data_IF_657279879719
#
_entry.id   IF_657279879719
#
_cell.length_a   1.000
_cell.length_b   1.000
_cell.length_c   1.000
_cell.angle_alpha   90.00
_cell.angle_beta   90.00
_cell.angle_gamma   90.00
#
_symmetry.space_group_name_H-M   'P 1'
#
loop_
_entity.id
_entity.type
_entity.pdbx_description
1 polymer ?
#
# COMPACT_ATOMS: atom_id res chain seq x y z
N UNK A 1 59.55 57.00 31.26
CA UNK A 1 58.57 56.01 30.46
C UNK A 1 57.35 56.03 30.42
N UNK A 2 56.81 56.09 29.27
CA UNK A 2 55.42 55.90 28.96
C UNK A 2 54.73 54.80 28.62
N UNK A 3 53.83 54.32 29.31
CA UNK A 3 52.97 53.35 29.04
C UNK A 3 51.57 53.76 28.61
N UNK A 4 51.33 53.27 27.64
CA UNK A 4 50.32 53.03 26.63
C UNK A 4 49.62 51.73 27.37
N UNK A 5 48.34 52.36 27.84
CA UNK A 5 47.33 51.01 27.95
C UNK A 5 46.64 51.19 26.59
N UNK A 6 46.42 50.14 26.22
CA UNK A 6 45.76 49.26 24.89
C UNK A 6 44.12 49.01 25.69
N UNK A 7 43.38 49.08 25.48
CA UNK A 7 41.63 48.83 25.99
C UNK A 7 41.52 48.14 24.71
N UNK A 8 41.05 46.63 25.20
CA UNK A 8 40.34 46.07 24.40
C UNK A 8 38.59 45.56 24.36
N UNK A 9 37.81 45.90 23.05
CA UNK A 9 36.13 45.65 23.34
C UNK A 9 35.98 44.10 23.61
N UNK A 10 35.01 44.07 24.38
CA UNK A 10 34.73 42.68 24.40
C UNK A 10 33.50 42.80 23.97
N UNK A 11 33.56 41.90 23.01
CA UNK A 11 32.14 41.82 21.93
C UNK A 11 30.63 40.87 22.94
N UNK A 12 30.13 41.30 23.36
CA UNK A 12 29.00 40.31 24.25
C UNK A 12 28.14 39.88 23.05
N UNK A 13 28.52 38.29 22.70
CA UNK A 13 27.60 37.40 21.94
C UNK A 13 26.29 36.96 22.60
N UNK A 14 25.36 37.60 22.08
CA UNK A 14 23.69 37.33 22.30
C UNK A 14 23.52 36.06 22.20
N UNK A 15 23.65 34.81 22.75
CA UNK A 15 22.90 33.77 22.14
C UNK A 15 21.77 33.40 22.56
N UNK A 16 20.91 33.74 21.14
CA UNK A 16 19.78 33.05 21.23
C UNK A 16 19.25 31.99 21.53
N UNK A 17 18.74 31.93 22.42
CA UNK A 17 18.36 30.34 22.82
C UNK A 17 16.73 29.67 22.18
N UNK A 18 17.08 29.66 20.93
CA UNK A 18 16.05 29.08 19.87
C UNK A 18 15.14 27.21 20.91
N UNK A 19 13.83 27.93 21.22
CA UNK A 19 13.45 26.63 21.80
C UNK A 19 13.05 25.57 20.72
N UNK A 20 13.53 24.24 20.71
CA UNK A 20 13.43 23.29 19.58
C UNK A 20 11.96 22.87 19.76
N UNK A 21 12.01 23.50 18.20
CA UNK A 21 10.68 22.90 17.81
C UNK A 21 10.35 21.31 17.85
N UNK A 22 9.33 20.78 18.29
CA UNK A 22 8.83 19.16 18.61
C UNK A 22 8.68 19.07 16.88
N UNK A 23 8.92 18.26 16.09
CA UNK A 23 8.95 17.84 14.51
C UNK A 23 8.25 16.18 14.74
N UNK A 24 6.74 16.72 14.80
CA UNK A 24 5.84 15.36 14.64
C UNK A 24 6.41 14.78 12.98
N UNK A 25 6.43 13.13 13.38
CA UNK A 25 6.70 12.63 12.11
C UNK A 25 5.50 12.56 11.31
N UNK A 26 5.72 12.96 10.13
CA UNK A 26 4.90 12.77 9.53
C UNK A 26 4.29 11.10 9.20
N UNK A 27 3.34 10.80 9.04
CA UNK A 27 2.53 9.62 9.26
C UNK A 27 2.39 8.44 7.70
N UNK A 28 2.66 9.59 6.74
CA UNK A 28 3.06 8.82 5.30
C UNK A 28 4.31 8.99 5.17
N UNK A 29 5.15 9.40 5.75
CA UNK A 29 6.43 9.01 5.51
C UNK A 29 7.43 7.94 6.15
N UNK A 30 6.63 7.13 7.05
CA UNK A 30 6.49 5.78 7.74
C UNK A 30 6.17 4.75 7.37
N UNK A 31 6.95 3.66 6.74
CA UNK A 31 7.08 2.67 5.86
C UNK A 31 6.04 1.60 6.73
N UNK A 32 5.22 1.08 6.03
CA UNK A 32 4.34 0.15 6.33
C UNK A 32 5.21 -0.96 6.47
N UNK A 33 4.57 -1.77 7.77
CA UNK A 33 4.82 -3.04 8.26
C UNK A 33 5.32 -4.40 7.25
N UNK A 34 4.09 -4.31 6.57
CA UNK A 34 3.52 -5.07 5.00
C UNK A 34 3.97 -6.36 5.51
N UNK A 35 3.56 -7.09 7.04
CA UNK A 35 3.29 -7.92 7.85
C UNK A 35 2.10 -7.76 9.02
N UNK A 36 1.28 -9.07 9.22
CA UNK A 36 0.20 -8.99 10.19
C UNK A 36 1.04 -9.52 11.26
N UNK A 37 0.66 -9.08 12.73
CA UNK A 37 0.77 -9.44 13.56
C UNK A 37 -0.13 -10.87 14.24
N UNK A 38 0.32 -12.02 14.99
CA UNK A 38 -0.44 -13.10 15.89
C UNK A 38 -0.27 -13.82 14.50
N UNK A 39 0.13 -13.75 13.35
CA UNK A 39 -0.07 -15.34 12.01
C UNK A 39 0.38 -16.41 13.07
N UNK A 40 -0.30 -17.61 12.64
CA UNK A 40 0.14 -18.76 12.79
C UNK A 40 0.69 -19.28 14.34
N UNK A 41 -0.15 -18.69 15.24
CA UNK A 41 0.73 -18.51 17.03
C UNK A 41 0.60 -20.23 17.03
N UNK A 42 2.02 -20.65 17.57
CA UNK A 42 2.12 -21.59 17.88
C UNK A 42 1.83 -22.70 19.47
N UNK A 43 1.01 -21.05 20.67
CA UNK A 43 0.89 -21.57 21.80
C UNK A 43 2.02 -21.55 22.50
N UNK A 44 3.20 -21.07 22.27
CA UNK A 44 4.29 -20.53 23.03
C UNK A 44 4.39 -18.87 22.96
N UNK A 45 3.90 -18.29 22.67
CA UNK A 45 3.88 -16.95 22.43
C UNK A 45 4.72 -16.73 21.15
N UNK A 46 4.96 -17.66 20.53
CA UNK A 46 5.68 -17.37 18.95
C UNK A 46 4.87 -17.26 18.06
N UNK A 47 4.49 -16.86 16.79
CA UNK A 47 4.26 -16.58 15.17
C UNK A 47 5.28 -16.53 14.51
N UNK A 48 4.54 -16.70 13.25
CA UNK A 48 5.15 -16.83 11.80
C UNK A 48 5.67 -15.10 11.31
N UNK A 49 6.70 -14.84 11.22
CA UNK A 49 7.55 -13.88 10.90
C UNK A 49 7.44 -14.28 9.54
N UNK A 50 7.92 -13.05 8.79
CA UNK A 50 8.69 -13.25 7.59
C UNK A 50 9.67 -14.84 6.68
N UNK A 51 9.58 -15.33 5.83
CA UNK A 51 10.29 -16.14 5.09
C UNK A 51 11.80 -15.39 5.07
N UNK A 52 12.70 -16.33 5.32
CA UNK A 52 14.22 -16.15 5.38
C UNK A 52 14.39 -16.38 3.87
N UNK A 53 15.96 -16.47 3.48
CA UNK A 53 16.20 -16.68 1.80
C UNK A 53 16.09 -18.12 1.60
N UNK A 54 16.53 -18.44 3.05
CA UNK A 54 16.14 -20.19 2.51
C UNK A 54 14.63 -21.30 2.90
N UNK A 55 13.21 -20.13 2.55
CA UNK A 55 12.21 -20.79 2.52
C UNK A 55 11.86 -21.33 3.90
N UNK A 56 12.59 -20.68 4.82
CA UNK A 56 12.19 -20.74 6.42
C UNK A 56 11.29 -20.22 6.95
N UNK A 57 10.18 -20.02 7.76
CA UNK A 57 9.72 -18.94 8.26
C UNK A 57 10.11 -18.89 9.60
N UNK A 58 10.17 -17.33 10.28
CA UNK A 58 11.23 -17.43 11.19
C UNK A 58 10.00 -16.70 12.52
N UNK A 59 10.28 -17.46 13.06
CA UNK A 59 9.32 -17.30 14.81
C UNK A 59 10.10 -15.71 15.55
N UNK A 60 8.54 -14.99 15.80
CA UNK A 60 8.58 -13.87 15.90
C UNK A 60 7.72 -14.01 17.05
N UNK A 61 7.68 -13.12 18.26
CA UNK A 61 6.85 -13.15 18.90
C UNK A 61 5.16 -13.04 18.57
N UNK A 62 4.20 -13.22 19.18
CA UNK A 62 3.00 -12.66 18.48
C UNK A 62 2.77 -11.46 18.20
N UNK A 63 2.86 -10.71 19.61
CA UNK A 63 2.48 -9.06 19.41
C UNK A 63 3.30 -8.31 18.55
N UNK A 64 4.25 -8.79 17.77
CA UNK A 64 4.43 -8.19 16.52
C UNK A 64 4.38 -8.42 15.21
N UNK A 65 4.29 -7.47 14.38
CA UNK A 65 4.63 -6.15 14.67
C UNK A 65 3.50 -5.61 15.50
N UNK A 66 4.11 -4.22 16.74
CA UNK A 66 3.51 -3.64 17.53
C UNK A 66 2.06 -3.08 16.29
N UNK A 67 0.80 -2.46 17.30
CA UNK A 67 0.13 -1.48 16.89
C UNK A 67 0.62 -0.20 16.35
N UNK A 68 0.29 -0.08 15.10
CA UNK A 68 0.67 0.91 14.05
C UNK A 68 0.82 2.72 15.13
N UNK A 69 -0.26 2.83 15.37
CA UNK A 69 0.07 4.03 16.12
C UNK A 69 1.07 4.23 17.25
N UNK A 70 0.74 2.83 18.32
CA UNK A 70 1.46 2.92 19.05
C UNK A 70 3.15 2.79 18.59
N UNK A 71 3.80 2.30 17.35
CA UNK A 71 4.76 2.27 16.94
C UNK A 71 5.09 3.76 16.35
N UNK A 72 4.29 4.64 15.59
CA UNK A 72 3.93 5.87 15.47
C UNK A 72 4.32 7.03 16.65
N UNK A 73 3.89 6.29 17.52
CA UNK A 73 4.11 7.23 19.05
C UNK A 73 5.73 7.54 19.49
N UNK A 74 5.99 5.93 19.61
CA UNK A 74 7.48 5.36 19.74
C UNK A 74 8.35 5.92 18.69
N UNK A 75 8.48 6.27 17.72
CA UNK A 75 8.97 6.58 16.55
C UNK A 75 9.01 8.35 16.67
N UNK A 76 8.02 8.57 17.26
CA UNK A 76 8.09 10.22 17.50
C UNK A 76 9.07 10.56 18.70
N UNK A 77 8.94 9.95 19.98
CA UNK A 77 9.54 10.05 20.73
C UNK A 77 11.20 9.97 20.15
N UNK A 78 11.37 9.00 19.95
CA UNK A 78 13.06 8.68 19.37
C UNK A 78 13.34 9.69 18.16
N UNK A 79 12.24 10.58 17.32
CA UNK A 79 13.11 11.35 16.56
C UNK A 79 13.42 12.66 17.31
N UNK A 80 12.01 13.14 18.05
CA UNK A 80 12.14 14.25 19.28
C UNK A 80 13.13 14.21 20.15
N UNK A 81 13.94 13.32 20.44
CA UNK A 81 15.32 12.73 21.35
C UNK A 81 16.28 13.06 20.50
N UNK A 82 16.15 12.51 19.17
CA UNK A 82 17.43 13.08 18.29
C UNK A 82 17.81 11.30 18.79
N UNK A 83 17.32 10.37 19.50
CA UNK A 83 17.74 9.34 19.45
C UNK A 83 17.32 8.07 20.39
N UNK A 84 17.08 6.50 19.76
CA UNK A 84 16.21 6.16 20.55
C UNK A 84 16.39 5.79 22.23
N UNK A 85 14.81 6.31 22.42
CA UNK A 85 14.69 6.74 24.09
C UNK A 85 14.56 5.72 25.09
N UNK A 86 14.87 4.31 24.66
CA UNK A 86 15.02 3.19 25.22
C UNK A 86 16.32 2.27 25.29
N UNK A 87 17.07 2.97 24.17
CA UNK A 87 18.45 2.70 23.89
C UNK A 87 19.17 3.86 23.71
N UNK A 88 19.49 5.21 24.32
CA UNK A 88 20.13 6.38 23.95
C UNK A 88 21.57 6.49 23.24
N UNK A 89 22.25 5.19 23.14
CA UNK A 89 23.56 5.19 22.52
C UNK A 89 23.30 5.45 20.95
N UNK A 90 21.99 4.65 20.34
CA UNK A 90 21.89 4.65 18.87
C UNK A 90 20.84 6.30 18.83
N UNK A 91 21.89 7.12 17.66
CA UNK A 91 21.57 7.92 17.39
C UNK A 91 19.75 7.62 16.14
N UNK A 92 18.72 8.39 16.44
CA UNK A 92 17.73 8.33 15.49
C UNK A 92 17.70 9.75 14.97
N UNK A 93 17.11 9.60 13.22
CA UNK A 93 17.10 10.73 12.11
C UNK A 93 16.11 10.12 11.74
N UNK A 94 15.05 11.61 10.92
CA UNK A 94 14.07 11.36 10.38
C UNK A 94 13.61 12.13 9.36
N UNK A 95 14.58 12.13 8.42
CA UNK A 95 14.70 13.73 7.24
C UNK A 95 13.30 13.43 6.65
N UNK A 96 13.08 14.35 6.05
CA UNK A 96 11.94 14.49 5.41
C UNK A 96 11.78 14.87 3.93
N UNK A 97 12.78 14.70 3.19
CA UNK A 97 12.89 14.69 1.78
C UNK A 97 12.84 13.30 1.23
N UNK A 98 12.72 13.25 -0.13
CA UNK A 98 12.91 12.18 -1.09
C UNK A 98 13.87 11.42 -1.26
N UNK A 99 15.32 12.09 -1.20
CA UNK A 99 16.50 11.21 -1.60
C UNK A 99 16.43 9.70 -0.94
N UNK A 100 17.36 9.36 -2.12
CA UNK A 100 17.20 7.74 -1.59
C UNK A 100 18.28 7.61 -0.10
N UNK A 101 19.11 8.89 0.37
CA UNK A 101 19.83 8.94 1.51
C UNK A 101 18.43 8.92 2.70
N UNK A 102 17.80 9.87 2.28
CA UNK A 102 16.66 10.09 3.22
C UNK A 102 15.88 8.89 3.70
N UNK A 103 15.00 8.59 2.54
CA UNK A 103 14.33 6.69 2.19
C UNK A 103 15.10 5.80 3.41
N UNK A 104 16.22 5.88 3.18
CA UNK A 104 17.20 4.58 4.04
C UNK A 104 17.05 5.13 5.47
N UNK A 105 17.34 6.97 5.93
CA UNK A 105 17.45 6.75 7.09
C UNK A 105 16.02 6.69 7.62
N UNK A 106 14.91 6.80 6.95
CA UNK A 106 13.50 6.79 7.56
C UNK A 106 13.58 4.95 8.15
N UNK A 107 13.38 4.10 7.30
CA UNK A 107 13.60 2.89 7.12
C UNK A 107 14.66 2.42 8.54
N UNK A 108 16.02 3.21 8.35
CA UNK A 108 16.70 2.90 9.88
C UNK A 108 16.03 3.65 10.83
N UNK A 109 15.73 4.49 10.79
CA UNK A 109 15.28 5.23 12.16
C UNK A 109 13.39 4.15 12.76
N UNK A 110 13.59 3.37 11.81
CA UNK A 110 12.00 2.64 11.96
C UNK A 110 12.39 1.09 12.83
N UNK A 111 13.14 0.92 11.88
CA UNK A 111 14.30 -0.67 12.31
C UNK A 111 14.61 -0.26 13.69
N UNK A 112 15.38 0.89 14.10
CA UNK A 112 15.86 1.32 15.31
C UNK A 112 14.73 1.05 16.52
N UNK A 113 13.76 1.92 15.97
CA UNK A 113 12.31 2.30 16.65
C UNK A 113 11.91 0.49 17.42
N UNK A 114 11.62 -0.45 16.30
CA UNK A 114 10.74 -1.86 16.53
C UNK A 114 11.97 -2.18 17.23
N UNK A 115 12.92 -2.36 17.08
CA UNK A 115 13.91 -3.24 18.03
C UNK A 115 14.46 -2.63 19.62
N UNK A 116 13.75 -1.43 20.23
CA UNK A 116 14.15 -0.79 21.18
C UNK A 116 12.58 -0.19 21.36
N UNK A 117 11.60 -0.97 21.53
CA UNK A 117 10.01 -0.57 22.01
C UNK A 117 10.21 -1.15 23.46
N UNK A 118 11.24 -1.71 24.06
CA UNK A 118 10.94 -2.22 25.18
C UNK A 118 12.27 -2.00 26.39
N UNK A 119 13.15 -1.48 25.38
CA UNK A 119 14.43 -1.67 26.39
C UNK A 119 15.25 -1.82 24.82
N UNK A 120 16.95 -1.97 25.15
CA UNK A 120 18.04 -2.02 24.26
C UNK A 120 17.90 -3.31 23.84
N UNK A 121 17.59 -3.84 22.61
CA UNK A 121 17.48 -4.92 21.87
C UNK A 121 16.05 -5.48 22.30
N UNK A 122 15.23 -5.13 22.83
CA UNK A 122 14.10 -5.65 23.55
C UNK A 122 13.03 -4.79 22.85
N UNK A 123 12.56 -5.53 21.72
CA UNK A 123 11.94 -5.11 20.57
C UNK A 123 11.02 -6.18 19.67
N UNK A 124 10.50 -5.70 18.72
CA UNK A 124 10.61 -6.43 17.52
C UNK A 124 11.42 -6.84 16.82
N UNK A 125 11.52 -8.19 16.41
CA UNK A 125 12.62 -8.30 15.65
C UNK A 125 12.20 -7.99 14.10
N UNK A 126 13.44 -7.27 13.04
CA UNK A 126 12.80 -6.96 11.66
C UNK A 126 12.30 -7.98 10.85
N UNK A 127 11.95 -9.18 11.06
CA UNK A 127 11.53 -10.24 10.26
C UNK A 127 9.77 -10.19 11.00
N UNK A 128 9.54 -9.50 11.76
CA UNK A 128 8.11 -9.26 12.07
C UNK A 128 7.49 -7.72 11.05
N UNK A 129 8.25 -7.24 10.09
CA UNK A 129 8.16 -6.14 8.98
C UNK A 129 9.08 -6.54 7.39
N UNK A 130 8.34 -5.79 6.59
CA UNK A 130 9.04 -5.90 5.37
C UNK A 130 10.31 -4.91 5.40
N UNK A 131 10.60 -4.33 6.49
CA UNK A 131 11.51 -3.48 6.21
C UNK A 131 12.90 -3.14 5.65
N UNK A 132 13.87 -4.28 6.16
CA UNK A 132 14.49 -4.96 5.14
C UNK A 132 14.53 -5.25 3.82
N UNK A 133 13.61 -5.64 3.47
CA UNK A 133 13.06 -6.32 1.92
C UNK A 133 12.58 -4.93 1.36
N UNK A 134 12.28 -3.54 1.82
CA UNK A 134 11.80 -1.95 1.22
C UNK A 134 13.28 -1.75 1.40
N UNK A 135 14.22 -1.86 2.40
CA UNK A 135 15.59 -1.16 2.11
C UNK A 135 16.31 -1.14 1.23
N UNK A 136 16.29 -3.01 0.85
CA UNK A 136 16.89 -3.34 -0.24
C UNK A 136 16.35 -2.82 -1.47
N UNK A 137 14.81 -2.97 -1.87
CA UNK A 137 14.20 -2.41 -2.34
C UNK A 137 15.01 -0.83 -2.95
N UNK A 138 15.04 -0.24 -2.04
CA UNK A 138 15.53 1.83 -1.70
C UNK A 138 16.98 1.34 -2.56
N UNK A 139 18.18 0.39 -2.00
CA UNK A 139 19.22 0.15 -2.45
C UNK A 139 19.65 -0.30 -3.74
N UNK A 140 18.69 -0.86 -4.22
CA UNK A 140 18.91 -1.40 -5.96
C UNK A 140 18.24 -0.22 -6.75
N UNK A 141 17.43 0.34 -6.08
CA UNK A 141 17.44 1.57 -7.17
C UNK A 141 15.31 1.24 -7.48
N UNK A 142 14.89 0.02 -6.97
CA UNK A 142 13.67 -0.52 -7.93
C UNK A 142 12.61 -0.39 -6.32
N UNK A 143 13.30 0.77 -5.60
CA UNK A 143 11.80 1.29 -5.01
C UNK A 143 11.17 2.46 -5.90
N UNK A 144 10.06 2.07 -6.30
CA UNK A 144 9.18 2.55 -6.71
C UNK A 144 9.01 3.95 -5.91
N UNK A 145 9.48 4.90 -5.86
CA UNK A 145 9.33 5.93 -4.65
C UNK A 145 8.05 6.14 -4.26
N UNK A 146 7.54 5.87 -3.27
CA UNK A 146 6.99 6.42 -2.47
C UNK A 146 6.54 7.78 -2.28
N UNK A 147 6.66 8.92 -3.58
CA UNK A 147 6.92 10.26 -3.86
C UNK A 147 6.00 10.72 -2.39
N UNK A 148 6.28 11.00 -1.29
CA UNK A 148 5.83 12.41 -0.84
C UNK A 148 6.03 13.60 -1.69
N UNK A 149 4.74 13.80 -2.34
CA UNK A 149 4.65 14.84 -3.14
C UNK A 149 5.29 16.18 -2.80
N UNK A 150 6.69 16.78 -3.92
CA UNK A 150 6.96 17.57 -3.66
C UNK A 150 5.78 19.06 -3.36
N UNK A 151 5.74 19.86 -2.44
CA UNK A 151 4.09 21.15 -2.73
C UNK A 151 4.13 20.97 -3.91
N UNK A 152 2.84 20.56 -3.85
CA UNK A 152 2.27 21.01 -5.48
C UNK A 152 2.56 22.47 -5.68
N UNK A 153 3.34 23.07 -7.39
CA UNK A 153 2.51 23.38 -7.86
C UNK A 153 1.05 24.10 -8.07
N UNK A 154 0.17 24.80 -7.83
CA UNK A 154 -0.78 24.75 -7.18
C UNK A 154 -1.69 23.94 -8.51
N UNK A 155 -2.08 22.92 -8.13
CA UNK A 155 -2.87 21.59 -9.04
C UNK A 155 -4.16 22.81 -9.65
N UNK A 156 -3.90 22.52 -11.06
CA UNK A 156 -5.03 22.85 -11.54
C UNK A 156 -5.96 22.28 -11.46
N UNK A 157 -7.36 22.49 -10.81
CA UNK A 157 -8.23 22.19 -10.43
C UNK A 157 -8.48 20.56 -10.62
N UNK A 158 -8.22 19.36 -10.08
CA UNK A 158 -9.60 18.25 -10.50
C UNK A 158 -10.83 18.94 -10.24
N UNK A 159 -11.87 18.53 -11.46
CA UNK A 159 -13.31 18.36 -11.18
C UNK A 159 -13.62 17.53 -10.24
N UNK A 160 -14.60 18.60 -9.34
CA UNK A 160 -15.25 18.09 -8.05
C UNK A 160 -15.70 16.61 -8.28
N UNK A 161 -15.48 16.10 -7.29
CA UNK A 161 -16.00 14.87 -7.56
C UNK A 161 -17.64 14.42 -7.86
N UNK A 162 -18.26 14.56 -8.67
CA UNK A 162 -19.76 14.36 -9.78
C UNK A 162 -19.92 14.12 -8.32
N UNK A 163 -21.52 14.41 -7.85
CA UNK A 163 -22.25 14.48 -6.65
C UNK A 163 -22.21 13.47 -6.41
N UNK A 164 -22.04 12.13 -5.77
CA UNK A 164 -21.93 11.01 -5.22
C UNK A 164 -20.62 10.17 -4.77
N UNK A 165 -19.65 10.95 -5.24
CA UNK A 165 -18.43 9.76 -5.08
C UNK A 165 -17.75 10.03 -3.50
N UNK A 166 -18.13 8.82 -2.85
CA UNK A 166 -17.06 8.27 -1.72
C UNK A 166 -15.21 8.70 -1.79
N UNK A 167 -14.71 9.42 -1.05
CA UNK A 167 -13.31 9.29 -0.83
C UNK A 167 -12.80 8.09 -0.68
N UNK A 168 -12.03 7.59 -1.47
CA UNK A 168 -11.46 6.13 -1.26
C UNK A 168 -10.29 6.42 0.13
N UNK A 169 -9.68 7.51 0.80
CA UNK A 169 -9.05 7.50 1.53
C UNK A 169 -9.75 7.84 3.13
N UNK A 170 -11.09 8.10 2.77
CA UNK A 170 -12.09 8.34 4.42
C UNK A 170 -12.53 6.89 4.30
N UNK A 171 -12.34 6.13 3.76
CA UNK A 171 -13.02 4.77 4.06
C UNK A 171 -12.19 3.60 4.46
N UNK A 172 -12.33 3.30 5.92
CA UNK A 172 -11.97 2.76 6.81
C UNK A 172 -11.12 1.46 5.88
N UNK A 173 -10.29 0.95 6.34
CA UNK A 173 -9.43 -0.47 5.96
C UNK A 173 -9.82 -1.68 6.94
N UNK A 174 -10.39 -2.82 5.73
CA UNK A 174 -10.31 -3.86 6.43
C UNK A 174 -10.31 -4.38 7.78
N UNK A 175 -8.59 -4.54 7.70
CA UNK A 175 -7.73 -5.01 8.34
C UNK A 175 -7.83 -7.05 8.85
N UNK A 176 -8.51 -7.46 8.08
CA UNK A 176 -8.17 -8.90 7.94
C UNK A 176 -8.26 -9.10 6.38
N UNK A 177 -7.04 -10.06 5.96
CA UNK A 177 -7.47 -10.72 4.11
C UNK A 177 -8.62 -11.56 4.18
N UNK A 178 -9.06 -11.63 2.99
CA UNK A 178 -10.11 -12.89 2.35
C UNK A 178 -9.02 -14.13 2.49
N UNK A 179 -10.01 -15.03 2.35
CA UNK A 179 -9.37 -16.44 2.30
C UNK A 179 -8.37 -16.81 3.51
N UNK A 180 -8.55 -16.04 4.96
CA UNK A 180 -7.61 -17.09 6.15
C UNK A 180 -7.74 -18.40 6.60
N UNK A 181 -6.94 -18.97 6.19
CA UNK A 181 -7.08 -20.52 6.77
C UNK A 181 -8.70 -21.14 6.45
N UNK A 182 -9.08 -21.68 5.00
CA UNK A 182 -9.70 -22.33 4.99
C UNK A 182 -10.28 -23.35 5.70
N UNK A 183 -10.81 -23.64 5.92
CA UNK A 183 -11.64 -24.88 6.72
C UNK A 183 -11.74 -26.32 5.31
N UNK A 184 -11.98 -26.15 3.90
CA UNK A 184 -12.45 -26.67 2.64
C UNK A 184 -14.29 -26.85 3.42
N UNK A 185 -14.80 -26.34 4.30
CA UNK A 185 -16.14 -26.27 4.22
C UNK A 185 -16.97 -24.97 3.40
N UNK A 186 -15.85 -23.74 2.89
CA UNK A 186 -16.07 -22.41 2.32
C UNK A 186 -16.07 -21.52 3.57
N UNK A 187 -15.57 -21.65 5.11
CA UNK A 187 -15.83 -20.79 5.77
C UNK A 187 -13.97 -20.78 5.86
N UNK A 188 -13.84 -19.54 6.16
CA UNK A 188 -11.91 -19.21 6.80
C UNK A 188 -12.48 -18.06 8.00
N UNK A 189 -11.46 -17.96 8.82
CA UNK A 189 -11.28 -17.43 10.07
C UNK A 189 -11.10 -15.49 9.68
N UNK A 190 -12.16 -15.01 10.59
CA UNK A 190 -12.64 -13.90 10.80
C UNK A 190 -11.84 -13.10 12.21
N UNK A 191 -11.89 -12.25 12.31
CA UNK A 191 -11.43 -11.68 13.26
C UNK A 191 -11.63 -12.62 14.68
N UNK A 192 -11.27 -12.48 15.86
CA UNK A 192 -11.04 -13.23 17.40
C UNK A 192 -12.31 -12.25 17.56
N UNK A 193 -13.31 -12.87 18.82
CA UNK A 193 -14.29 -12.26 19.10
C UNK A 193 -13.57 -11.97 20.77
N UNK A 194 -14.40 -11.16 21.61
CA UNK A 194 -14.00 -11.02 23.08
C UNK A 194 -13.46 -11.85 23.77
N UNK A 195 -13.85 -12.88 23.72
CA UNK A 195 -13.56 -14.57 24.35
C UNK A 195 -12.43 -15.29 23.55
N UNK A 196 -11.61 -14.30 22.96
CA UNK A 196 -10.71 -15.34 22.07
C UNK A 196 -10.57 -15.99 21.45
N UNK A 197 -12.06 -16.49 20.81
CA UNK A 197 -12.04 -17.37 19.69
C UNK A 197 -12.18 -16.79 18.42
N UNK A 198 -12.02 -17.88 17.24
CA UNK A 198 -11.85 -16.78 15.77
C UNK A 198 -12.99 -17.29 15.13
N UNK A 199 -14.20 -16.01 14.90
CA UNK A 199 -15.46 -16.30 14.16
C UNK A 199 -14.85 -16.99 13.06
N UNK A 200 -15.65 -17.66 12.37
CA UNK A 200 -15.97 -18.10 11.15
C UNK A 200 -16.70 -17.30 10.30
N UNK A 201 -15.99 -17.05 8.67
CA UNK A 201 -16.54 -16.15 8.00
C UNK A 201 -16.78 -16.78 6.53
N UNK A 202 -17.64 -16.45 5.90
CA UNK A 202 -17.23 -16.92 4.19
C UNK A 202 -16.47 -16.57 3.50
N UNK A 203 -15.19 -17.23 3.05
CA UNK A 203 -14.02 -17.55 2.48
C UNK A 203 -14.33 -16.11 1.40
N UNK A 204 -15.68 -15.58 0.57
CA UNK A 204 -15.60 -14.73 0.15
C UNK A 204 -15.49 -13.27 1.20
N UNK A 205 -15.43 -13.41 1.73
CA UNK A 205 -15.59 -12.03 2.98
C UNK A 205 -13.81 -11.86 3.84
N UNK A 206 -13.24 -10.85 3.79
CA UNK A 206 -14.07 -9.07 3.21
C UNK A 206 -13.86 -9.55 1.77
N UNK A 207 -14.94 -8.24 1.07
CA UNK A 207 -15.53 -8.32 -0.57
C UNK A 207 -14.00 -7.62 -0.89
N UNK A 208 -13.34 -7.61 -2.32
CA UNK A 208 -12.36 -6.69 -2.58
C UNK A 208 -12.99 -5.33 -2.65
N UNK A 209 -11.27 -4.71 -2.14
CA UNK A 209 -11.74 -3.47 -1.58
C UNK A 209 -12.40 -2.18 -2.63
N UNK A 210 -12.02 -2.60 -3.74
CA UNK A 210 -12.24 -1.81 -4.96
C UNK A 210 -14.33 -1.72 -4.95
N UNK A 211 -14.43 -2.93 -4.76
CA UNK A 211 -15.90 -3.88 -5.27
C UNK A 211 -16.83 -3.15 -4.23
N UNK A 212 -16.16 -3.01 -2.92
CA UNK A 212 -16.94 -2.79 -1.82
C UNK A 212 -16.49 -1.28 -2.07
N UNK A 213 -16.01 -0.01 -1.99
CA UNK A 213 -16.12 1.23 -2.48
C UNK A 213 -16.77 1.66 -3.48
N UNK A 214 -16.73 1.05 -4.54
CA UNK A 214 -18.05 1.13 -5.56
C UNK A 214 -19.53 0.85 -5.00
N UNK A 215 -20.18 -0.08 -3.96
CA UNK A 215 -20.99 -0.60 -3.63
C UNK A 215 -21.36 1.13 -2.30
N UNK A 216 -20.68 0.96 -1.72
CA UNK A 216 -20.17 1.81 -0.77
C UNK A 216 -20.64 3.21 -1.54
N UNK A 217 -20.04 3.65 -2.41
CA UNK A 217 -20.46 5.05 -3.41
C UNK A 217 -21.82 5.19 -3.72
N UNK A 218 -22.70 3.80 -4.49
CA UNK A 218 -23.96 3.84 -4.72
C UNK A 218 -24.82 3.62 -3.88
N UNK A 219 -24.33 3.60 -2.44
CA UNK A 219 -25.06 3.59 -1.38
C UNK A 219 -25.45 4.84 -0.71
N UNK A 220 -23.86 5.87 -0.63
CA UNK A 220 -23.72 7.15 -0.62
C UNK A 220 -24.66 8.32 -1.37
N UNK A 221 -24.43 7.67 -2.49
CA UNK A 221 -25.38 8.80 -3.45
C UNK A 221 -26.74 8.28 -4.17
N UNK A 222 -27.22 7.54 -3.27
CA UNK A 222 -28.48 6.50 -3.01
C UNK A 222 -29.35 7.53 -1.73
N UNK A 223 -28.28 7.91 -0.50
CA UNK A 223 -28.44 8.10 0.70
C UNK A 223 -29.18 6.88 1.54
N UNK A 224 -29.24 5.66 1.03
CA UNK A 224 -29.53 4.61 1.53
C UNK A 224 -28.58 3.41 1.38
N UNK A 225 -28.82 1.93 1.74
CA UNK A 225 -27.90 1.55 1.05
C UNK A 225 -29.63 0.32 -0.30
N UNK A 226 -28.39 0.15 -0.79
CA UNK A 226 -29.02 0.14 -2.61
C UNK A 226 -30.24 -1.10 -2.28
N UNK A 227 -29.58 -1.90 -1.45
CA UNK A 227 -29.79 -3.91 -1.85
C UNK A 227 -30.80 -3.82 -0.23
N UNK A 228 -30.78 -2.42 0.73
CA UNK A 228 -31.84 -2.75 1.36
C UNK A 228 -32.15 -0.93 1.75
N UNK A 229 -33.16 -0.57 0.87
CA UNK A 229 -33.46 0.81 1.41
C UNK A 229 -34.04 1.49 2.18
N UNK A 230 -34.30 0.51 3.18
CA UNK A 230 -34.73 0.87 4.34
C UNK A 230 -33.71 1.41 5.28
N UNK A 231 -32.51 0.78 5.40
CA UNK A 231 -31.52 1.42 6.05
C UNK A 231 -31.04 2.70 5.15
N UNK A 232 -30.71 3.86 5.83
CA UNK A 232 -30.49 5.28 5.70
C UNK A 232 -28.59 5.29 5.72
N UNK A 233 -28.03 5.69 4.96
CA UNK A 233 -26.99 5.93 4.55
C UNK A 233 -25.99 7.20 4.53
N UNK A 234 -25.46 7.93 5.32
CA UNK A 234 -24.75 9.10 5.36
C UNK A 234 -23.08 8.59 5.16
N UNK A 235 -22.69 9.87 4.26
CA UNK A 235 -20.80 9.64 4.64
C UNK A 235 -20.27 10.90 4.44
N UNK A 236 -20.37 11.56 5.89
CA UNK A 236 -19.92 12.55 6.27
C UNK A 236 -18.14 13.19 5.68
N UNK A 237 -17.60 13.96 5.25
CA UNK A 237 -16.78 14.32 4.77
C UNK A 237 -15.17 14.82 6.29
N UNK A 238 -16.21 15.90 7.15
CA UNK A 238 -15.42 15.94 8.09
C UNK A 238 -14.76 15.11 8.97
N UNK A 239 -13.72 16.06 10.31
CA UNK A 239 -13.12 14.91 10.84
C UNK A 239 -13.88 14.76 12.12
N UNK A 240 -14.94 15.26 12.58
CA UNK A 240 -15.44 14.98 13.76
C UNK A 240 -15.69 14.01 13.89
N UNK A 241 -16.02 13.47 15.67
CA UNK A 241 -16.22 11.72 16.20
C UNK A 241 -17.66 11.37 15.53
N UNK A 242 -18.18 12.36 15.81
CA UNK A 242 -19.34 11.50 14.82
C UNK A 242 -19.76 11.90 13.23
N UNK A 243 -19.05 12.32 12.59
CA UNK A 243 -18.83 11.97 10.95
C UNK A 243 -17.83 10.35 10.99
N UNK A 244 -16.49 10.29 12.05
CA UNK A 244 -15.84 9.37 11.51
C UNK A 244 -16.46 7.72 12.15
N UNK A 245 -17.67 8.25 13.36
CA UNK A 245 -18.52 6.82 13.52
C UNK A 245 -19.79 7.01 12.48
N UNK A 246 -20.28 7.78 11.72
CA UNK A 246 -21.06 7.88 10.86
C UNK A 246 -20.33 7.01 9.45
N UNK A 247 -19.03 7.36 9.12
CA UNK A 247 -18.37 6.67 8.20
C UNK A 247 -18.38 5.10 8.38
N UNK A 248 -18.01 5.11 9.74
CA UNK A 248 -17.50 3.63 9.97
C UNK A 248 -19.50 2.39 9.65
N UNK A 249 -20.04 3.64 10.40
CA UNK A 249 -21.60 2.82 10.34
C UNK A 249 -22.10 2.72 8.76
N UNK A 250 -22.00 3.22 8.15
CA UNK A 250 -21.80 3.37 6.51
C UNK A 250 -21.35 2.38 5.92
N UNK A 251 -19.88 2.37 5.89
CA UNK A 251 -19.02 0.78 5.56
C UNK A 251 -19.83 -0.73 6.34
N UNK A 252 -19.95 -0.61 7.76
CA UNK A 252 -20.56 -1.79 8.48
C UNK A 252 -21.71 -1.79 7.46
N UNK A 253 -23.13 -1.32 7.34
CA UNK A 253 -24.15 -1.52 6.91
C UNK A 253 -23.86 -1.78 5.18
N UNK A 254 -23.51 -0.96 4.56
CA UNK A 254 -22.78 -1.18 2.69
C UNK A 254 -21.78 -2.68 3.00
N UNK A 255 -21.45 -3.39 3.92
CA UNK A 255 -20.73 -4.73 4.27
C UNK A 255 -21.75 -5.45 4.10
N UNK A 256 -22.48 -5.45 5.24
CA UNK A 256 -23.75 -6.09 5.40
C UNK A 256 -25.03 -6.74 4.31
N UNK A 257 -24.95 -5.66 3.81
CA UNK A 257 -26.20 -5.08 2.61
C UNK A 257 -25.84 -5.62 1.30
N UNK A 258 -24.49 -6.25 1.04
CA UNK A 258 -23.75 -5.91 -0.53
C UNK A 258 -24.66 -7.36 -1.38
N UNK A 259 -25.68 -8.22 -1.15
CA UNK A 259 -26.27 -8.84 -1.66
C UNK A 259 -27.93 -9.26 -0.95
N UNK A 260 -28.25 -7.61 -0.63
CA UNK A 260 -29.55 -7.58 -0.05
C UNK A 260 -29.87 -7.78 1.36
N UNK A 261 -30.96 -7.74 2.27
CA UNK A 261 -31.19 -7.58 3.54
C UNK A 261 -30.32 -8.35 4.30
N UNK A 262 -29.13 -8.37 5.21
CA UNK A 262 -28.56 -9.00 5.84
C UNK A 262 -27.81 -10.09 5.34
N UNK A 263 -27.39 -9.86 3.63
CA UNK A 263 -26.71 -10.85 2.79
C UNK A 263 -25.68 -10.35 2.43
N UNK A 264 -24.51 -10.21 3.54
CA UNK A 264 -23.25 -9.08 2.79
C UNK A 264 -21.74 -10.52 3.56
N UNK A 265 -20.97 -9.57 4.00
CA UNK A 265 -20.12 -9.87 4.85
C UNK A 265 -20.43 -9.51 5.80
N UNK A 266 -20.23 -10.58 6.98
CA UNK A 266 -20.47 -10.44 8.60
C UNK A 266 -19.30 -9.48 9.07
N UNK A 267 -19.63 -8.22 9.95
CA UNK A 267 -18.48 -7.32 10.87
C UNK A 267 -17.66 -8.13 11.23
N UNK A 268 -17.68 -9.39 11.38
CA UNK A 268 -16.48 -10.15 12.18
C UNK A 268 -15.12 -9.99 10.72
N UNK A 269 -15.82 -10.01 9.33
CA UNK A 269 -14.85 -9.95 8.31
C UNK A 269 -13.86 -9.18 8.16
N UNK A 270 -14.07 -7.94 9.35
CA UNK A 270 -13.43 -6.88 9.05
C UNK A 270 -13.20 -6.49 10.33
N UNK A 271 -12.07 -5.23 10.89
CA UNK A 271 -11.57 -4.82 12.19
C UNK A 271 -12.74 -3.30 12.24
N UNK A 272 -13.66 -3.28 11.42
CA UNK A 272 -14.22 -2.15 11.75
C UNK A 272 -15.20 -2.06 13.45
N UNK A 273 -15.60 -2.99 13.87
CA UNK A 273 -16.52 -2.76 15.10
C UNK A 273 -15.21 -2.74 16.38
N UNK A 274 -14.48 -3.03 16.09
CA UNK A 274 -12.68 -2.27 16.88
C UNK A 274 -12.48 -0.98 16.99
N UNK A 275 -12.40 -0.33 15.65
CA UNK A 275 -12.08 0.75 15.00
C UNK A 275 -13.25 1.96 15.41
N UNK A 276 -14.86 1.39 15.36
CA UNK A 276 -15.79 1.96 15.95
C UNK A 276 -15.60 2.06 17.38
N UNK A 277 -14.92 1.07 18.18
CA UNK A 277 -15.15 1.31 19.67
C UNK A 277 -13.83 2.65 19.51
N UNK A 278 -12.71 2.32 19.03
CA UNK A 278 -11.49 3.31 19.20
C UNK A 278 -11.71 4.19 19.44
N UNK A 279 -12.58 4.83 18.06
CA UNK A 279 -13.38 6.05 17.68
C UNK A 279 -14.23 6.40 18.88
N UNK A 280 -14.99 5.98 19.50
CA UNK A 280 -15.82 5.94 20.54
C UNK A 280 -15.12 6.46 21.84
N UNK A 281 -14.21 5.67 22.09
CA UNK A 281 -13.30 5.69 23.22
C UNK A 281 -12.06 6.90 23.21
N UNK A 282 -11.79 7.86 21.95
CA UNK A 282 -11.60 8.97 21.64
C UNK A 282 -9.46 8.63 21.73
N UNK A 283 -9.18 7.33 20.95
CA UNK A 283 -7.99 6.78 20.49
C UNK A 283 -8.37 6.64 19.00
N UNK A 284 -8.91 7.33 18.28
CA UNK A 284 -8.67 7.50 16.84
C UNK A 284 -7.56 7.92 16.45
N UNK A 285 -6.91 7.49 15.11
CA UNK A 285 -5.88 8.02 14.73
C UNK A 285 -5.93 9.14 14.24
N UNK A 286 -5.11 10.06 14.16
CA UNK A 286 -5.30 11.84 14.07
C UNK A 286 -5.52 11.57 12.36
N UNK A 287 -6.60 12.33 11.89
CA UNK A 287 -7.51 12.70 10.67
C UNK A 287 -6.75 13.86 9.39
N UNK A 288 -6.33 13.41 8.29
CA UNK A 288 -5.69 14.57 7.93
C UNK A 288 -6.42 15.82 7.61
N UNK A 289 -5.70 17.10 7.56
CA UNK A 289 -6.49 18.60 7.63
C UNK A 289 -6.99 18.83 6.54
N UNK A 290 -8.55 19.43 6.80
CA UNK A 290 -9.18 20.11 5.62
C UNK A 290 -8.80 21.08 4.69
N UNK A 291 -8.73 20.94 3.50
CA UNK A 291 -8.49 21.91 2.38
C UNK A 291 -9.30 23.23 2.59
N UNK A 292 -8.38 24.02 2.09
CA UNK A 292 -8.80 25.77 2.39
C UNK A 292 -10.01 26.19 0.93
N UNK A 293 -10.92 26.87 1.35
CA UNK A 293 -11.36 27.25 0.50
C UNK A 293 -11.40 27.96 -0.74
N UNK A 294 -12.07 28.35 -1.69
CA UNK A 294 -11.39 28.31 -3.04
C UNK A 294 -11.59 29.93 -3.33
N UNK A 295 -10.71 30.16 -4.12
CA UNK A 295 -10.63 31.87 -5.07
C UNK A 295 -11.07 31.80 -6.20
N UNK A 296 -11.67 32.95 -6.47
CA UNK A 296 -12.14 33.17 -7.95
C UNK A 296 -11.60 32.82 -9.14
N UNK A 297 -12.16 32.09 -10.28
CA UNK A 297 -11.43 31.19 -11.40
C UNK A 297 -11.54 32.76 -12.44
N UNK A 298 -10.35 32.42 -13.17
CA UNK A 298 -10.31 33.15 -14.57
C UNK A 298 -10.73 32.66 -15.72
N UNK A 299 -10.94 33.24 -16.93
CA UNK A 299 -11.58 32.87 -17.89
C UNK A 299 -10.58 31.94 -18.93
N UNK A 300 -11.36 31.31 -20.04
CA UNK A 300 -10.51 29.79 -20.32
C UNK A 300 -9.87 30.95 -21.70
N UNK A 301 -9.22 29.67 -22.21
CA UNK A 301 -8.01 30.09 -23.22
C UNK A 301 -8.07 28.64 -24.09
N UNK A 302 -8.18 28.68 -25.55
CA UNK A 302 -8.23 27.53 -26.13
C UNK A 302 -7.27 26.41 -26.57
N UNK A 303 -7.58 25.18 -26.56
CA UNK A 303 -7.48 23.74 -27.03
C UNK A 303 -5.81 23.39 -27.19
N UNK A 304 -5.04 22.88 -27.68
CA UNK A 304 -3.61 21.93 -28.65
C UNK A 304 -3.62 20.45 -27.80
N UNK A 305 -3.52 19.98 -28.93
CA UNK A 305 -3.48 18.15 -28.88
C UNK A 305 -2.26 17.81 -28.13
N UNK A 306 -2.34 16.49 -27.75
CA UNK A 306 -1.32 15.74 -26.88
C UNK A 306 0.31 15.31 -26.64
N UNK A 307 0.45 15.31 -25.54
CA UNK A 307 1.85 14.95 -25.53
C UNK A 307 1.99 13.77 -24.24
N UNK A 308 2.76 12.91 -24.79
CA UNK A 308 3.62 12.24 -23.69
C UNK A 308 3.37 11.90 -22.38
N UNK A 309 2.48 11.00 -21.67
CA UNK A 309 2.24 10.43 -20.53
C UNK A 309 2.37 9.09 -20.91
N UNK A 310 3.70 8.42 -20.03
CA UNK A 310 4.13 6.99 -20.13
C UNK A 310 2.61 6.29 -19.50
N UNK A 311 2.97 4.77 -19.60
CA UNK A 311 2.12 3.93 -19.09
C UNK A 311 2.22 3.83 -17.09
N UNK A 312 1.00 4.64 -16.50
CA UNK A 312 0.86 4.19 -15.29
C UNK A 312 0.94 2.56 -14.72
N UNK A 313 2.40 2.99 -14.08
CA UNK A 313 2.78 1.47 -13.09
C UNK A 313 1.93 0.45 -12.48
N UNK A 314 0.93 1.65 -12.20
CA UNK A 314 -0.34 1.06 -11.23
C UNK A 314 -1.37 -0.02 -11.74
N UNK A 315 -1.50 0.26 -13.68
CA UNK A 315 -2.55 -0.11 -13.99
C UNK A 315 -2.08 -1.33 -14.73
N UNK A 316 -0.76 -1.58 -15.06
CA UNK A 316 0.18 -2.88 -15.31
C UNK A 316 -0.21 -3.63 -14.73
N UNK A 317 -0.95 -4.71 -15.14
CA UNK A 317 -1.30 -6.20 -14.17
C UNK A 317 -0.17 -6.97 -14.21
N UNK A 318 0.25 -7.49 -12.61
CA UNK A 318 1.12 -8.55 -12.08
C UNK A 318 1.53 -9.68 -12.82
N UNK A 319 2.68 -9.74 -13.18
CA UNK A 319 2.93 -11.12 -13.64
C UNK A 319 2.48 -12.24 -13.06
N UNK A 320 3.05 -12.43 -12.05
CA UNK A 320 2.38 -13.66 -10.48
C UNK A 320 3.06 -14.98 -11.27
N UNK A 321 4.55 -14.54 -11.50
CA UNK A 321 5.29 -15.72 -11.26
C UNK A 321 7.00 -15.14 -11.31
N UNK A 322 7.63 -15.99 -10.93
CA UNK A 322 9.16 -15.28 -10.48
C UNK A 322 9.64 -16.60 -11.98
N UNK A 323 10.77 -15.93 -12.38
CA UNK A 323 11.70 -16.42 -13.11
C UNK A 323 12.61 -17.25 -12.69
N UNK A 324 13.53 -18.45 -13.28
CA UNK A 324 14.51 -19.04 -13.03
C UNK A 324 14.00 -19.90 -11.92
N UNK A 325 12.57 -20.02 -11.77
CA UNK A 325 12.35 -21.35 -10.88
C UNK A 325 12.90 -23.06 -11.52
N UNK A 326 13.28 -23.64 -10.95
CA UNK A 326 13.60 -24.90 -10.97
C UNK A 326 14.00 -25.15 -12.43
N UNK A 327 15.44 -24.43 -12.63
CA UNK A 327 16.40 -24.58 -13.66
C UNK A 327 16.88 -25.93 -14.02
N UNK A 328 16.53 -26.65 -15.54
CA UNK A 328 16.67 -28.30 -15.78
C UNK A 328 18.65 -28.21 -15.72
N UNK A 329 19.01 -27.28 -15.87
CA UNK A 329 20.92 -27.00 -16.39
C UNK A 329 20.68 -27.31 -17.98
N UNK A 330 19.55 -26.73 -19.04
CA UNK A 330 19.69 -26.65 -20.58
C UNK A 330 18.99 -25.19 -20.71
N UNK A 331 18.98 -24.58 -19.92
CA UNK A 331 18.20 -23.40 -19.79
C UNK A 331 16.62 -23.21 -19.72
N UNK A 332 16.14 -24.21 -19.09
CA UNK A 332 14.45 -24.26 -18.81
C UNK A 332 14.37 -24.03 -17.61
N UNK A 333 13.37 -23.47 -17.21
CA UNK A 333 12.94 -23.46 -15.86
C UNK A 333 11.37 -23.55 -15.52
N UNK A 334 10.71 -24.26 -14.38
CA UNK A 334 9.46 -24.37 -14.39
C UNK A 334 8.12 -22.88 -14.64
N UNK A 335 7.62 -22.67 -15.59
CA UNK A 335 6.61 -21.79 -16.07
C UNK A 335 5.56 -21.98 -14.89
N UNK A 336 4.17 -22.01 -15.09
CA UNK A 336 2.81 -22.02 -15.25
C UNK A 336 2.42 -23.58 -15.45
N UNK A 337 1.60 -24.10 -14.33
CA UNK A 337 0.67 -25.12 -14.46
C UNK A 337 -0.35 -25.22 -15.36
N UNK A 338 -0.05 -26.01 -16.63
CA UNK A 338 -1.63 -26.07 -17.32
C UNK A 338 -2.89 -26.71 -16.89
N UNK A 339 -3.69 -26.46 -17.70
CA UNK A 339 -5.09 -27.18 -17.18
C UNK A 339 -4.77 -29.02 -17.20
N UNK A 340 -4.32 -29.75 -17.54
CA UNK A 340 -4.03 -30.98 -17.33
C UNK A 340 -3.17 -31.56 -16.16
N UNK A 341 -2.43 -29.98 -14.96
CA UNK A 341 -1.74 -30.27 -14.28
C UNK A 341 -0.06 -30.10 -14.15
N UNK A 342 0.06 -30.29 -15.38
CA UNK A 342 1.72 -30.01 -16.02
C UNK A 342 2.50 -29.09 -16.11
N UNK A 343 3.46 -29.10 -15.40
CA UNK A 343 4.57 -27.28 -15.46
C UNK A 343 4.70 -27.45 -16.53
N UNK A 344 4.50 -26.41 -17.28
CA UNK A 344 5.08 -25.73 -19.10
C UNK A 344 6.54 -25.25 -18.29
N UNK A 345 7.17 -25.87 -19.53
CA UNK A 345 8.84 -25.54 -19.28
C UNK A 345 9.14 -24.27 -19.88
N UNK A 346 9.86 -23.32 -19.39
CA UNK A 346 9.84 -21.77 -19.71
C UNK A 346 11.26 -21.41 -20.03
N UNK A 347 12.17 -20.51 -21.16
CA UNK A 347 12.85 -19.94 -20.69
C UNK A 347 13.30 -19.54 -19.10
N UNK A 348 14.72 -19.67 -18.63
CA UNK A 348 14.56 -19.18 -17.37
C UNK A 348 14.55 -18.05 -17.37
N UNK A 349 15.01 -17.21 -17.87
CA UNK A 349 14.95 -15.83 -17.94
C UNK A 349 13.61 -15.27 -18.43
N UNK A 350 12.50 -16.05 -18.27
CA UNK A 350 11.16 -15.27 -18.20
C UNK A 350 10.59 -15.71 -16.77
N UNK A 351 9.51 -14.98 -16.57
CA UNK A 351 9.53 -13.47 -17.09
C UNK A 351 10.60 -12.81 -16.36
N UNK A 352 10.46 -11.57 -17.24
CA UNK A 352 11.70 -10.49 -16.76
C UNK A 352 11.48 -9.47 -16.04
N UNK A 353 12.08 -9.31 -15.35
CA UNK A 353 11.63 -8.22 -13.90
C UNK A 353 10.86 -7.15 -14.55
N UNK A 354 10.19 -6.74 -13.53
CA UNK A 354 9.35 -5.86 -13.76
C UNK A 354 9.45 -4.68 -14.40
N UNK A 355 10.46 -4.04 -13.82
CA UNK A 355 11.24 -2.60 -14.29
C UNK A 355 11.54 -2.83 -15.80
N UNK A 356 12.35 -4.05 -16.31
CA UNK A 356 12.88 -4.19 -17.68
C UNK A 356 10.65 -4.22 -18.66
N UNK A 357 10.33 -4.91 -18.01
CA UNK A 357 8.69 -5.40 -19.00
C UNK A 357 8.13 -4.03 -18.85
N UNK A 358 8.24 -3.07 -17.66
CA UNK A 358 7.53 -1.82 -17.85
C UNK A 358 7.68 -0.82 -18.76
N UNK A 359 9.59 -0.92 -18.97
CA UNK A 359 10.16 -0.47 -20.21
C UNK A 359 9.65 -0.89 -21.65
N UNK A 360 9.54 -1.79 -21.76
CA UNK A 360 9.40 -2.47 -22.83
C UNK A 360 7.93 -1.91 -23.53
N UNK A 361 6.98 -2.21 -22.35
CA UNK A 361 5.45 -1.77 -22.40
C UNK A 361 5.61 -0.14 -23.02
N UNK A 362 6.32 0.64 -22.18
CA UNK A 362 6.14 1.67 -22.35
C UNK A 362 6.20 2.43 -23.61
N UNK A 363 7.28 1.49 -24.26
CA UNK A 363 7.51 2.00 -25.48
C UNK A 363 6.83 1.07 -26.46
N UNK A 364 6.27 0.09 -26.37
CA UNK A 364 4.99 -0.02 -27.11
C UNK A 364 3.55 0.51 -27.13
N UNK A 365 3.11 1.13 -25.87
CA UNK A 365 2.01 1.74 -26.02
C UNK A 365 2.64 3.27 -26.66
N UNK A 366 3.88 4.10 -26.27
CA UNK A 366 4.05 5.29 -27.22
C UNK A 366 4.31 4.91 -28.66
N UNK A 367 4.61 3.94 -28.64
CA UNK A 367 4.35 3.46 -30.40
C UNK A 367 3.15 3.12 -30.87
N UNK A 368 1.90 2.94 -30.30
CA UNK A 368 1.08 2.16 -30.65
C UNK A 368 0.76 0.77 -31.21
N UNK A 369 2.06 0.57 -31.10
CA UNK A 369 1.88 -1.39 -31.73
C UNK A 369 3.74 -1.72 -31.00
N UNK A 370 4.11 -3.34 -30.99
CA UNK A 370 5.45 -3.87 -30.02
C UNK A 370 5.82 -3.30 -31.26
N UNK A 371 6.79 -2.62 -30.95
CA UNK A 371 8.37 -1.55 -31.30
C UNK A 371 9.12 -2.79 -31.81
N UNK A 372 9.33 -4.02 -31.20
CA UNK A 372 10.05 -5.19 -31.96
C UNK A 372 9.50 -5.75 -33.16
N UNK A 373 7.80 -5.89 -33.11
CA UNK A 373 7.17 -6.26 -34.16
C UNK A 373 6.16 -5.63 -34.66
N UNK A 374 5.94 -4.53 -35.66
CA UNK A 374 5.20 -3.49 -35.52
C UNK A 374 4.30 -3.64 -36.52
N UNK A 375 3.94 -5.06 -36.96
CA UNK A 375 1.98 -5.43 -37.21
C UNK A 375 1.59 -5.97 -35.88
N UNK A 376 1.90 -5.61 -35.47
CA UNK A 376 0.78 -6.11 -34.10
C UNK A 376 0.71 -4.50 -32.95
N UNK A 377 -0.79 -3.97 -33.16
CA UNK A 377 -0.90 -2.56 -32.44
C UNK A 377 -1.29 -3.48 -31.31
N UNK A 378 -0.94 -2.58 -30.30
CA UNK A 378 -0.97 -2.06 -28.63
C UNK A 378 -1.92 -1.01 -28.16
N UNK A 379 -2.60 -1.38 -27.75
CA UNK A 379 -3.53 -0.12 -26.78
C UNK A 379 -3.75 -0.95 -25.35
N UNK A 380 -3.60 0.87 -24.46
CA UNK A 380 -3.19 0.37 -23.40
C UNK A 380 -4.00 1.49 -22.29
N UNK A 381 -5.51 1.28 -22.82
CA UNK A 381 -6.39 2.65 -21.90
C UNK A 381 -6.62 1.98 -20.52
N UNK A 382 -6.88 3.36 -20.10
CA UNK A 382 -6.86 3.97 -18.75
C UNK A 382 -8.10 3.88 -17.40
N UNK A 383 -9.24 3.34 -18.97
CA UNK A 383 -10.52 3.16 -17.77
C UNK A 383 -10.43 2.23 -17.22
N UNK A 384 -11.17 1.84 -16.09
CA UNK A 384 -11.64 0.52 -14.90
C UNK A 384 -12.44 -0.50 -15.36
N UNK A 385 -12.99 0.05 -17.07
CA UNK A 385 -14.11 -1.39 -17.38
C UNK A 385 -13.52 -2.94 -17.86
N UNK A 386 -13.89 -3.87 -17.90
CA UNK A 386 -13.70 -4.86 -17.92
C UNK A 386 -12.99 -5.13 -19.12
N UNK A 387 -13.34 -4.43 -20.42
CA UNK A 387 -12.71 -4.40 -21.43
C UNK A 387 -11.28 -3.54 -21.29
N UNK A 388 -10.96 -2.45 -20.82
CA UNK A 388 -9.72 -1.71 -20.51
C UNK A 388 -8.79 -2.33 -19.68
N UNK A 389 -9.13 -3.30 -18.78
CA UNK A 389 -8.31 -4.34 -18.40
C UNK A 389 -7.93 -5.30 -18.99
N UNK A 390 -9.08 -6.16 -19.91
CA UNK A 390 -8.46 -7.07 -20.91
C UNK A 390 -7.38 -6.68 -21.31
N UNK A 391 -7.84 -5.26 -21.69
CA UNK A 391 -6.73 -4.91 -23.42
C UNK A 391 -5.60 -4.84 -22.62
N UNK A 392 -5.42 -4.05 -21.87
CA UNK A 392 -4.13 -3.97 -20.50
C UNK A 392 -3.31 -5.51 -20.59
N UNK A 393 -4.45 -6.10 -20.23
CA UNK A 393 -3.90 -7.39 -20.22
C UNK A 393 -3.31 -8.35 -21.77
N UNK A 394 -4.42 -7.63 -22.75
CA UNK A 394 -3.82 -8.56 -23.80
C UNK A 394 -2.52 -7.85 -24.45
N UNK A 395 -2.23 -6.20 -23.92
CA UNK A 395 -1.19 -5.68 -24.62
C UNK A 395 0.57 -5.89 -23.84
N UNK A 396 0.19 -6.64 -22.29
CA UNK A 396 1.04 -7.01 -21.82
C UNK A 396 1.55 -8.27 -22.25
N UNK A 397 0.74 -9.37 -22.62
CA UNK A 397 0.94 -10.61 -22.93
C UNK A 397 1.65 -10.16 -24.56
N UNK A 398 1.49 -9.39 -25.60
CA UNK A 398 1.73 -9.26 -26.60
C UNK A 398 3.65 -8.46 -26.52
N UNK A 399 3.64 -7.37 -25.18
CA UNK A 399 5.11 -7.35 -24.97
C UNK A 399 5.49 -8.42 -24.42
N UNK A 400 5.45 -9.16 -24.15
CA UNK A 400 6.06 -10.47 -23.15
C UNK A 400 6.18 -11.08 -24.47
N UNK A 401 5.71 -11.33 -25.00
CA UNK A 401 5.93 -12.25 -26.64
C UNK A 401 6.93 -11.31 -27.67
N UNK A 402 7.15 -10.37 -27.95
CA UNK A 402 7.91 -9.57 -28.27
C UNK A 402 9.00 -8.83 -27.80
N UNK A 403 9.55 -9.39 -26.95
CA UNK A 403 10.48 -8.77 -26.16
C UNK A 403 12.22 -8.56 -26.95
N UNK A 404 12.32 -9.82 -27.77
CA UNK A 404 13.41 -9.82 -28.41
C UNK A 404 13.31 -10.02 -30.15
N UNK A 405 11.77 -9.98 -30.57
CA UNK A 405 11.55 -9.87 -31.88
C UNK A 405 9.96 -10.20 -31.95
N UNK A 406 9.63 -10.67 -33.56
CA UNK A 406 8.14 -11.22 -33.66
C UNK A 406 8.22 -12.55 -32.74
N UNK A 407 7.82 -12.81 -32.01
CA UNK A 407 7.13 -14.24 -31.38
C UNK A 407 8.69 -14.82 -30.52
N UNK A 408 9.15 -13.45 -30.47
CA UNK A 408 10.94 -14.33 -29.86
C UNK A 408 10.57 -12.98 -28.36
N UNK A 409 10.47 -14.09 -27.35
CA UNK A 409 9.99 -13.22 -25.84
C UNK A 409 9.93 -14.45 -24.81
N UNK A 410 8.98 -13.71 -23.55
CA UNK A 410 8.98 -14.41 -22.91
C UNK A 410 7.17 -15.33 -22.93
N UNK A 411 6.86 -16.42 -23.37
CA UNK A 411 5.66 -17.36 -23.81
C UNK A 411 5.05 -16.92 -22.36
N UNK A 412 3.46 -16.90 -22.62
CA UNK A 412 2.17 -16.45 -21.80
C UNK A 412 2.34 -17.52 -20.57
N UNK A 413 2.93 -18.25 -20.80
CA UNK A 413 3.02 -19.59 -19.74
C UNK A 413 4.19 -19.04 -18.60
N UNK A 414 4.81 -18.19 -19.09
CA UNK A 414 5.83 -17.67 -17.81
C UNK A 414 4.96 -16.78 -17.11
N UNK A 415 4.19 -16.32 -17.03
CA UNK A 415 3.39 -15.77 -16.42
C UNK A 415 1.72 -16.09 -15.98
N UNK A 416 0.91 -15.33 -14.89
CA UNK A 416 -0.30 -15.56 -15.08
C UNK A 416 -1.80 -14.92 -15.78
N UNK A 417 -0.69 -14.55 -16.57
CA UNK A 417 -1.85 -12.97 -16.99
C UNK A 417 -2.83 -13.89 -18.38
N UNK A 418 -2.42 -15.26 -18.71
CA UNK A 418 -3.85 -15.50 -19.17
C UNK A 418 -4.75 -16.32 -18.41
N UNK A 419 -4.56 -16.23 -16.74
CA UNK A 419 -5.97 -16.79 -15.75
C UNK A 419 -5.94 -15.63 -15.36
N UNK A 420 -5.61 -14.53 -15.43
CA UNK A 420 -6.05 -13.14 -15.51
C UNK A 420 -6.97 -12.25 -16.47
N UNK A 421 -6.65 -12.74 -17.49
CA UNK A 421 -7.35 -12.31 -18.80
C UNK A 421 -8.82 -12.68 -18.94
N UNK A 422 -9.02 -14.44 -18.28
CA UNK A 422 -10.14 -15.05 -18.13
C UNK A 422 -11.07 -15.17 -17.54
N UNK A 423 -10.31 -13.93 -16.08
CA UNK A 423 -10.59 -13.97 -14.56
C UNK A 423 -11.57 -12.60 -14.87
N UNK A 424 -11.39 -11.96 -15.94
CA UNK A 424 -11.53 -10.19 -16.27
C UNK A 424 -12.95 -10.54 -17.46
N UNK A 425 -12.82 -11.05 -18.09
CA UNK A 425 -13.75 -11.55 -18.96
C UNK A 425 -14.75 -12.86 -19.00
N UNK A 426 -15.05 -13.52 -17.99
CA UNK A 426 -15.86 -14.08 -17.29
C UNK A 426 -16.97 -12.86 -16.40
#
# INVERSE_FOLDING_TARGET
MRFALAIVPIATALLVSAAPYKRDVDPALVPEFGHAAGLNPTGTGDCDGLTNAAGQVIKIPCSCPPDRNAFIQALNANVDAGKAVNNPSIPVAFPTDNSKASQLARIQAALVTLQNLNGPGKGCPAASTTFVAQQKAIQDGNASAALAPAPPAAPASSPAPAAGGVDPALVPQFGVSPGVNPTGTGDCDGITNASGQVVKIPCSCPPERDTFIKSLSANVAAGFAVNNPSVKVSFPTDNSKDSQLARMQAALVTLQNLNGPGKGCPAASTTFLAQQKAIQDGNAPAAPAPAPAPAPAPAPAPSSSPAADGVDPALVPDLGHQAGLNPTGTGDCDGITNAAGQVIKIPCSCPPDRATFIKALNANVAAGHAVKNPSVSVSFPTDNSNQSKAARIIASLITLQNLNGPGVGCPAASTTLSAQLKAVQG
#
